data_IF_262255398354
#
_entry.id   IF_262255398354
#
_cell.length_a   1.000
_cell.length_b   1.000
_cell.length_c   1.000
_cell.angle_alpha   90.00
_cell.angle_beta   90.00
_cell.angle_gamma   90.00
#
_symmetry.space_group_name_H-M   'P 1'
#
loop_
_entity.id
_entity.type
_entity.pdbx_description
1 polymer ?
#
# COMPACT_ATOMS: atom_id res chain seq x y z
N UNK A 1 10.05 7.70 21.80
CA UNK A 1 8.99 8.44 21.41
C UNK A 1 8.40 8.30 19.61
N UNK A 2 7.55 7.34 19.75
CA UNK A 2 7.04 7.26 18.41
C UNK A 2 6.40 8.25 18.23
N UNK A 3 6.58 9.78 17.36
CA UNK A 3 6.04 10.83 17.02
C UNK A 3 4.20 10.42 16.48
N UNK A 4 3.07 11.04 17.10
CA UNK A 4 1.64 11.20 16.66
C UNK A 4 1.78 11.26 15.15
N UNK A 5 2.63 11.59 14.98
CA UNK A 5 3.02 12.17 13.11
C UNK A 5 3.01 11.17 12.28
N UNK A 6 4.35 10.44 13.07
CA UNK A 6 5.14 9.26 12.02
C UNK A 6 3.90 8.09 12.08
N UNK A 7 2.86 8.14 13.30
CA UNK A 7 1.93 6.77 13.34
C UNK A 7 0.67 7.16 12.85
N UNK A 8 0.33 8.24 12.10
CA UNK A 8 -0.82 8.50 11.86
C UNK A 8 -0.22 8.81 10.18
N UNK A 9 0.59 9.10 9.59
CA UNK A 9 1.22 8.53 8.28
C UNK A 9 1.75 7.45 7.94
N UNK A 10 2.18 6.35 8.76
CA UNK A 10 2.05 4.85 8.65
C UNK A 10 0.00 4.08 8.26
N UNK A 11 -0.40 5.10 9.11
CA UNK A 11 -1.60 4.18 9.18
C UNK A 11 -2.46 4.51 7.42
N UNK A 12 -1.75 5.80 6.80
CA UNK A 12 -2.07 5.99 5.40
C UNK A 12 -1.45 5.28 4.75
N UNK A 13 0.07 4.68 4.44
CA UNK A 13 0.77 4.13 4.07
C UNK A 13 0.09 2.77 3.45
N UNK A 14 -0.42 2.39 4.84
CA UNK A 14 -0.68 0.81 4.26
C UNK A 14 -1.85 0.48 3.10
N UNK A 15 -2.97 1.45 3.26
CA UNK A 15 -3.63 1.76 2.00
C UNK A 15 -3.06 1.79 0.71
N UNK A 16 -1.72 2.02 0.41
CA UNK A 16 -1.03 2.04 -0.30
C UNK A 16 -0.18 0.27 -1.31
N UNK A 17 -0.06 -0.40 0.01
CA UNK A 17 0.03 -2.23 -0.27
C UNK A 17 -1.56 -2.75 -0.67
N UNK A 18 -2.06 -2.16 0.26
CA UNK A 18 -3.89 -2.38 0.14
C UNK A 18 -4.08 -2.23 -1.53
N UNK A 19 -3.74 -1.13 -2.29
CA UNK A 19 -4.07 -1.00 -3.49
C UNK A 19 -2.94 -1.98 -4.82
N UNK A 20 -1.78 -2.21 -4.27
CA UNK A 20 -0.92 -3.10 -4.87
C UNK A 20 -1.73 -4.77 -5.31
N UNK A 21 -1.93 -4.77 -4.03
CA UNK A 21 -2.42 -6.32 -4.05
C UNK A 21 -4.07 -6.32 -4.52
N UNK A 22 -4.66 -5.57 -4.62
CA UNK A 22 -6.20 -5.52 -4.98
C UNK A 22 -6.20 -5.23 -6.73
N UNK A 23 -5.00 -4.57 -7.07
CA UNK A 23 -5.02 -3.74 -8.46
C UNK A 23 -3.85 -5.47 -9.20
N UNK A 24 -2.98 -6.23 -8.33
CA UNK A 24 -2.50 -7.55 -8.98
C UNK A 24 -3.38 -8.68 -8.94
N UNK A 25 -4.38 -8.30 -7.82
CA UNK A 25 -5.61 -9.50 -8.03
C UNK A 25 -6.62 -9.28 -8.38
N UNK A 26 -6.91 -7.86 -9.58
CA UNK A 26 -8.24 -7.65 -10.09
C UNK A 26 -9.27 -7.00 -9.17
N UNK A 27 -8.96 -6.84 -8.00
CA UNK A 27 -10.42 -6.00 -7.22
C UNK A 27 -9.52 -5.08 -6.29
N UNK A 28 -8.91 -3.55 -6.86
CA UNK A 28 -8.58 -2.80 -6.17
C UNK A 28 -9.28 -2.43 -4.53
N UNK A 29 -10.46 -2.64 -4.46
CA UNK A 29 -11.34 -2.13 -3.30
C UNK A 29 -10.65 -3.31 -2.45
N UNK A 30 -10.79 -4.60 -2.69
CA UNK A 30 -10.71 -5.79 -1.39
C UNK A 30 -10.56 -5.89 -0.26
N UNK A 31 -8.89 -4.72 -0.03
CA UNK A 31 -8.71 -4.45 1.17
C UNK A 31 -8.81 -3.08 1.23
N UNK A 32 -9.26 -2.71 0.58
CA UNK A 32 -8.83 -1.16 0.93
C UNK A 32 -10.48 -0.23 1.42
N UNK A 33 -10.01 0.28 2.59
CA UNK A 33 -11.07 0.54 3.84
C UNK A 33 -10.76 2.29 4.37
N UNK A 34 -10.35 2.40 3.43
CA UNK A 34 -10.42 4.49 3.82
C UNK A 34 -11.16 5.26 4.29
N UNK A 35 -11.39 5.96 4.90
CA UNK A 35 -11.98 6.87 5.23
C UNK A 35 -11.97 8.24 5.07
N UNK A 36 -10.68 8.49 4.22
CA UNK A 36 -10.52 9.45 3.70
C UNK A 36 -10.57 9.37 2.06
N UNK A 37 -11.01 8.16 1.46
CA UNK A 37 -10.99 7.87 0.08
C UNK A 37 -10.37 7.66 -0.06
N UNK A 38 -10.80 6.61 -1.64
CA UNK A 38 -9.51 6.16 -2.79
C UNK A 38 -8.88 7.01 -3.06
N UNK A 39 -9.21 8.31 -4.13
CA UNK A 39 -8.45 8.85 -4.57
C UNK A 39 -7.04 9.86 -3.94
N UNK A 40 -6.82 9.99 -2.65
CA UNK A 40 -5.94 10.44 -2.30
C UNK A 40 -4.74 9.31 -2.37
N UNK A 41 -5.00 8.35 -2.32
CA UNK A 41 -4.10 6.83 -2.13
C UNK A 41 -3.95 6.28 -3.49
N UNK A 42 -4.84 6.36 -4.45
CA UNK A 42 -4.44 6.30 -6.08
C UNK A 42 -3.29 7.06 -6.57
N UNK A 43 -3.44 8.35 -6.39
CA UNK A 43 -2.91 9.81 -6.22
C UNK A 43 -1.20 9.37 -6.19
N UNK A 44 -1.45 8.96 -5.15
CA UNK A 44 -0.02 8.71 -4.58
C UNK A 44 0.86 7.30 -4.66
N UNK A 45 -0.09 5.95 -4.85
CA UNK A 45 0.37 4.90 -5.99
C UNK A 45 0.58 5.39 -7.29
N UNK A 46 0.29 5.48 -7.65
CA UNK A 46 0.51 6.72 -9.24
C UNK A 46 1.33 7.38 -9.68
N UNK A 47 1.77 8.52 -8.37
CA UNK A 47 3.09 9.20 -8.49
C UNK A 47 4.08 7.94 -7.87
N UNK A 48 4.30 7.06 -7.30
CA UNK A 48 5.38 6.10 -7.13
C UNK A 48 5.25 5.10 -8.06
N UNK A 49 4.22 5.31 -9.25
CA UNK A 49 4.63 4.27 -10.47
C UNK A 49 4.05 2.88 -10.06
N UNK A 50 3.04 2.51 -9.24
CA UNK A 50 2.65 1.17 -8.79
C UNK A 50 1.40 0.94 -9.36
N UNK A 51 0.45 2.03 -9.76
CA UNK A 51 -0.87 1.78 -10.17
C UNK A 51 -0.70 2.75 -11.69
N UNK A 52 -1.41 2.14 -13.04
CA UNK A 52 -1.07 3.11 -14.10
C UNK A 52 -2.06 4.59 -14.18
N UNK A 53 -1.30 5.48 -14.76
CA UNK A 53 -2.29 6.66 -14.49
C UNK A 53 -3.54 6.77 -15.94
N UNK A 54 -4.00 5.69 -16.29
CA UNK A 54 -4.95 5.54 -17.75
C UNK A 54 -5.74 5.07 -17.34
N UNK A 55 -5.34 3.89 -15.94
CA UNK A 55 -6.93 2.74 -15.47
C UNK A 55 -6.17 2.38 -14.10
N UNK A 56 -7.04 2.41 -13.01
CA UNK A 56 -6.43 2.24 -11.77
C UNK A 56 -6.37 0.84 -11.34
N UNK A 57 -6.79 -0.09 -11.93
CA UNK A 57 -7.02 -1.94 -11.90
C UNK A 57 -5.51 -2.42 -12.88
N UNK A 58 -4.93 -1.50 -13.54
CA UNK A 58 -3.82 -2.28 -13.89
C UNK A 58 -2.68 -1.78 -13.07
N UNK A 59 -1.72 -2.86 -12.15
CA UNK A 59 -0.84 -2.45 -11.73
C UNK A 59 0.49 -2.95 -12.57
N UNK A 60 1.31 -1.60 -12.33
CA UNK A 60 2.77 -1.61 -13.21
C UNK A 60 4.06 -2.75 -13.15
N UNK A 61 4.58 -2.93 -13.89
CA UNK A 61 6.05 -3.95 -13.76
C UNK A 61 6.43 -4.07 -12.19
N UNK A 62 6.61 -2.32 -11.65
CA UNK A 62 7.11 -2.78 -10.28
C UNK A 62 6.15 -2.85 -9.06
N UNK A 63 4.60 -2.30 -8.84
CA UNK A 63 3.91 -3.34 -8.20
C UNK A 63 3.61 -4.91 -8.37
N UNK A 64 3.93 -4.95 -8.93
CA UNK A 64 4.07 -6.74 -9.34
C UNK A 64 4.57 -7.44 -8.81
N UNK A 65 6.12 -7.02 -9.23
CA UNK A 65 7.43 -7.18 -8.43
C UNK A 65 7.25 -6.85 -7.01
N UNK A 66 7.44 -5.61 -6.17
CA UNK A 66 6.89 -5.42 -4.97
C UNK A 66 5.84 -6.48 -4.17
N UNK A 67 4.75 -7.28 -5.00
CA UNK A 67 3.71 -8.18 -4.71
C UNK A 67 4.63 -9.22 -4.17
N UNK A 68 5.23 -9.84 -5.17
CA UNK A 68 6.17 -11.21 -5.72
C UNK A 68 7.24 -11.44 -5.03
N UNK A 69 7.94 -10.67 -4.41
CA UNK A 69 9.35 -10.22 -4.22
C UNK A 69 8.75 -10.35 -2.39
N UNK A 70 7.56 -9.57 -2.03
CA UNK A 70 7.19 -9.44 -0.45
C UNK A 70 6.38 -10.34 -0.04
N UNK A 71 5.61 -11.38 -0.70
CA UNK A 71 4.67 -12.13 -0.66
C UNK A 71 3.30 -11.45 -0.28
N UNK A 72 2.97 -10.50 -0.75
CA UNK A 72 2.13 -9.96 -0.18
C UNK A 72 0.45 -10.98 -0.38
N UNK A 73 0.33 -11.69 -1.14
CA UNK A 73 -0.41 -12.87 -1.30
C UNK A 73 -0.35 -13.87 0.29
N UNK A 74 0.44 -13.52 1.04
CA UNK A 74 0.13 -14.21 2.73
C UNK A 74 -0.21 -13.07 3.32
N UNK A 75 -0.68 -11.81 3.38
CA UNK A 75 -1.19 -11.07 4.04
C UNK A 75 -2.76 -11.06 4.17
N UNK A 76 -2.75 -11.49 5.45
CA UNK A 76 -4.06 -11.69 6.27
C UNK A 76 -5.58 -11.12 5.33
N UNK A 77 -6.74 -12.07 5.64
CA UNK A 77 -8.09 -11.31 4.87
C UNK A 77 -8.65 -9.91 5.52
N UNK A 78 -9.39 -9.56 4.90
CA UNK A 78 -10.08 -8.16 5.27
C UNK A 78 -9.62 -6.72 4.85
N UNK A 79 -10.17 -6.04 6.00
CA UNK A 79 -9.56 -4.40 5.45
C UNK A 79 -7.80 -4.54 5.89
N UNK A 80 -7.05 -3.71 5.36
CA UNK A 80 -5.79 -3.69 5.62
C UNK A 80 -5.76 -2.89 6.91
N UNK A 81 -6.34 -1.31 7.00
CA UNK A 81 -6.43 -0.97 8.52
C UNK A 81 -6.47 -1.34 9.46
N UNK A 82 -7.33 -2.48 9.60
CA UNK A 82 -7.81 -3.48 10.86
C UNK A 82 -6.71 -4.59 10.79
N UNK A 83 -6.05 -5.25 9.85
CA UNK A 83 -5.52 -6.35 10.08
C UNK A 83 -3.98 -6.59 10.17
N UNK A 84 -3.66 -5.84 9.26
CA UNK A 84 -2.28 -5.57 8.49
C UNK A 84 -1.38 -4.78 9.02
N UNK A 85 -1.54 -3.70 10.38
CA UNK A 85 -0.42 -2.84 11.00
C UNK A 85 0.28 -3.65 11.57
N UNK A 86 1.37 -3.33 11.35
CA UNK A 86 3.03 -4.08 12.28
C UNK A 86 3.05 -5.56 11.59
N UNK A 87 2.86 -5.90 10.36
CA UNK A 87 3.36 -6.59 9.54
C UNK A 87 4.56 -6.50 8.94
N UNK A 88 5.34 -7.60 9.15
CA UNK A 88 6.56 -7.22 8.51
C UNK A 88 6.87 -7.07 7.38
N UNK A 89 5.38 -7.75 6.60
CA UNK A 89 5.80 -7.65 5.06
C UNK A 89 5.22 -6.09 4.67
N UNK A 90 4.51 -5.58 5.06
CA UNK A 90 3.66 -4.28 4.81
C UNK A 90 4.61 -3.16 5.33
N UNK A 91 5.64 -3.35 6.32
CA UNK A 91 6.60 -2.80 6.93
C UNK A 91 8.01 -2.48 5.70
N UNK A 92 8.58 -3.92 5.31
CA UNK A 92 9.28 -4.11 4.08
C UNK A 92 8.98 -3.40 2.61
N UNK A 93 7.74 -3.91 2.80
CA UNK A 93 7.13 -2.84 1.23
C UNK A 93 7.37 -1.43 1.85
N UNK A 94 6.98 -0.53 2.44
CA UNK A 94 6.90 1.05 3.08
C UNK A 94 8.47 1.08 3.00
N UNK A 95 9.00 0.97 3.36
CA UNK A 95 10.44 0.95 3.82
C UNK A 95 11.35 1.16 2.59
N UNK A 96 10.34 0.35 1.23
CA UNK A 96 11.26 0.30 -0.05
C UNK A 96 10.87 1.41 -0.52
N UNK A 97 9.22 1.79 -0.53
CA UNK A 97 8.37 2.87 -0.92
C UNK A 97 8.97 4.08 -0.67
N UNK A 98 8.87 4.18 0.56
CA UNK A 98 9.18 5.72 1.51
C UNK A 98 10.18 5.52 2.31
N UNK A 99 11.40 5.37 2.02
CA UNK A 99 12.54 5.91 2.53
C UNK A 99 12.70 7.00 3.40
N UNK A 100 12.22 6.80 5.05
CA UNK A 100 13.03 7.91 5.70
C UNK A 100 14.08 9.21 4.98
N UNK A 101 13.52 9.93 5.28
CA UNK A 101 14.40 11.02 5.18
C UNK A 101 15.77 10.59 6.40
N UNK A 102 17.26 10.34 5.79
CA UNK A 102 18.50 10.19 6.51
C UNK A 102 18.08 12.23 7.26
N UNK A 103 17.75 11.86 8.51
CA UNK A 103 17.94 12.76 9.60
C UNK A 103 19.45 13.48 9.49
#
# INVERSE_FOLDING_TARGET
MVDETDRRDRFADVFIVALIEGAVEGDIDRHFGSLRGMELHLATARRLGLIDFTDEEVPTARARDLYQRHGLEHLPEGRAYLYWQGSPIVEAVLAELLPRPTM
#
